data_IF_384459523008
#
_entry.id   IF_384459523008
#
_cell.length_a   1.000
_cell.length_b   1.000
_cell.length_c   1.000
_cell.angle_alpha   90.00
_cell.angle_beta   90.00
_cell.angle_gamma   90.00
#
_symmetry.space_group_name_H-M   'P 1'
#
loop_
_entity.id
_entity.type
_entity.pdbx_description
1 polymer ?
#
# COMPACT_ATOMS: atom_id res chain seq x y z
N UNK A 1 16.88 -35.31 -3.42
CA UNK A 1 17.40 -33.61 -3.20
C UNK A 1 16.47 -32.91 -4.25
N UNK A 2 16.57 -32.95 -5.31
CA UNK A 2 15.59 -32.07 -5.90
C UNK A 2 13.90 -32.17 -6.01
N UNK A 3 13.34 -33.24 -5.29
CA UNK A 3 11.92 -33.67 -5.44
C UNK A 3 11.59 -32.56 -4.13
N UNK A 4 12.18 -32.49 -3.16
CA UNK A 4 12.25 -31.78 -1.99
C UNK A 4 12.27 -30.41 -2.17
N UNK A 5 12.70 -29.66 -3.14
CA UNK A 5 13.40 -28.35 -3.56
C UNK A 5 11.48 -28.25 -4.57
N UNK A 6 11.36 -29.08 -5.32
CA UNK A 6 10.28 -28.91 -6.47
C UNK A 6 8.69 -28.72 -5.21
N UNK A 7 8.82 -30.00 -4.31
CA UNK A 7 7.06 -29.49 -3.62
C UNK A 7 7.79 -28.50 -2.45
N UNK A 8 8.35 -27.82 -2.32
CA UNK A 8 8.80 -26.76 -1.04
C UNK A 8 8.33 -25.35 -2.05
N UNK A 9 8.44 -25.56 -3.27
CA UNK A 9 8.47 -24.62 -4.47
C UNK A 9 6.85 -24.75 -4.81
N UNK A 10 6.65 -25.54 -5.28
CA UNK A 10 4.80 -25.83 -5.48
C UNK A 10 4.27 -25.18 -4.03
N UNK A 11 4.43 -25.63 -3.19
CA UNK A 11 3.56 -25.07 -1.66
C UNK A 11 3.89 -23.69 -1.75
N UNK A 12 5.32 -22.84 -1.46
CA UNK A 12 5.21 -21.41 -1.72
C UNK A 12 4.27 -20.66 -2.64
N UNK A 13 4.50 -20.99 -3.84
CA UNK A 13 3.66 -20.84 -4.80
C UNK A 13 1.74 -20.73 -4.28
N UNK A 14 1.66 -21.88 -4.04
CA UNK A 14 0.12 -22.23 -3.59
C UNK A 14 -0.36 -21.07 -2.53
N UNK A 15 0.74 -20.99 -1.20
CA UNK A 15 0.29 -19.79 -0.36
C UNK A 15 0.56 -18.47 -1.08
N UNK A 16 1.06 -17.99 -1.95
CA UNK A 16 1.45 -16.62 -2.55
C UNK A 16 -0.14 -16.67 -2.77
N UNK A 17 -0.65 -17.32 -3.20
CA UNK A 17 -2.11 -16.99 -4.39
C UNK A 17 -3.23 -17.26 -2.99
N UNK A 18 -3.02 -17.82 -1.87
CA UNK A 18 -3.82 -17.48 -1.05
C UNK A 18 -3.61 -15.66 -0.02
N UNK A 19 -2.43 -15.58 -0.08
CA UNK A 19 -2.31 -13.88 0.10
C UNK A 19 -3.05 -13.28 -0.25
N UNK A 20 -4.08 -12.35 1.43
CA UNK A 20 -4.68 -11.37 0.94
C UNK A 20 -3.91 -10.44 -0.28
N UNK A 21 -4.73 -9.54 -0.98
CA UNK A 21 -3.75 -8.67 -2.11
C UNK A 21 -3.65 -7.54 -1.47
N UNK A 22 -2.68 -6.98 -1.37
CA UNK A 22 -2.36 -5.85 -0.69
C UNK A 22 -3.42 -4.79 -1.16
N UNK A 23 -3.86 -4.26 -0.12
CA UNK A 23 -5.46 -2.85 0.31
C UNK A 23 -4.97 -1.94 -1.10
N UNK A 24 -5.49 -1.82 -2.11
CA UNK A 24 -5.21 -0.68 -3.42
C UNK A 24 -4.70 0.38 -2.76
N UNK A 25 -3.85 0.69 -2.80
CA UNK A 25 -3.09 2.25 -2.41
C UNK A 25 -2.12 1.80 -0.98
N UNK A 26 -1.34 2.88 -0.32
CA UNK A 26 -0.42 2.99 0.70
C UNK A 26 -1.38 2.63 1.96
N UNK A 27 -1.56 1.62 2.64
CA UNK A 27 -1.97 1.21 4.14
C UNK A 27 -1.02 1.89 5.06
N UNK A 28 0.43 1.82 4.68
CA UNK A 28 1.90 2.28 5.87
C UNK A 28 1.93 3.87 5.98
N UNK A 29 2.37 4.35 7.21
CA UNK A 29 2.19 5.68 7.29
C UNK A 29 3.66 6.57 6.02
N UNK A 30 4.67 5.59 5.74
CA UNK A 30 5.89 5.39 5.65
C UNK A 30 6.02 5.91 3.46
N UNK A 31 4.78 5.11 2.88
CA UNK A 31 4.25 5.34 1.78
C UNK A 31 3.57 6.32 1.95
N UNK A 32 2.86 7.30 2.61
CA UNK A 32 1.94 8.34 2.68
C UNK A 32 2.92 9.86 2.28
N UNK A 33 2.05 10.47 1.28
CA UNK A 33 2.71 11.71 1.30
C UNK A 33 2.92 12.59 2.36
N UNK A 34 3.72 13.22 2.91
CA UNK A 34 3.93 14.01 4.50
C UNK A 34 3.61 15.42 4.34
N UNK A 35 3.13 16.14 4.82
CA UNK A 35 2.93 17.28 4.84
C UNK A 35 4.08 17.95 4.93
N UNK A 36 4.63 19.13 4.31
CA UNK A 36 5.73 20.01 4.49
C UNK A 36 5.97 21.75 5.26
N UNK A 37 6.75 22.50 5.04
CA UNK A 37 6.61 23.30 6.21
C UNK A 37 5.11 24.29 6.18
N UNK A 38 4.95 25.01 4.58
CA UNK A 38 3.91 25.79 4.09
C UNK A 38 2.60 24.61 3.61
N UNK A 39 2.37 23.46 3.65
CA UNK A 39 1.44 22.72 3.47
C UNK A 39 0.71 21.39 4.07
N UNK A 40 -0.11 21.34 4.02
CA UNK A 40 -0.93 20.30 4.64
C UNK A 40 -1.49 19.24 3.77
N UNK A 41 -0.35 17.64 4.06
CA UNK A 41 -0.93 16.61 3.45
C UNK A 41 -2.26 16.01 4.00
N UNK A 42 -3.36 16.26 3.36
CA UNK A 42 -4.74 15.32 4.09
C UNK A 42 -4.71 13.80 3.37
N UNK A 43 -4.30 12.67 3.99
CA UNK A 43 -4.48 11.72 3.65
C UNK A 43 -6.14 10.80 3.66
N UNK A 44 -6.85 10.61 3.13
CA UNK A 44 -8.51 10.64 2.70
C UNK A 44 -8.35 8.87 3.55
N UNK A 45 -9.32 8.59 3.55
CA UNK A 45 -9.63 7.16 4.21
C UNK A 45 -10.07 6.17 3.00
N UNK A 46 -9.76 5.23 2.95
CA UNK A 46 -9.89 4.44 1.11
C UNK A 46 -11.53 4.60 0.74
N UNK A 47 -12.92 5.02 1.82
CA UNK A 47 -14.07 4.94 1.19
C UNK A 47 -14.16 6.31 0.61
N UNK A 48 -13.24 7.67 0.78
CA UNK A 48 -13.51 8.54 0.40
C UNK A 48 -12.33 9.33 -0.66
N UNK A 49 -11.83 8.44 -1.19
CA UNK A 49 -10.52 8.26 -2.25
C UNK A 49 -11.88 8.32 -3.41
N UNK A 50 -11.28 8.98 -4.42
CA UNK A 50 -11.56 8.47 -5.73
C UNK A 50 -10.34 7.75 -6.49
N UNK A 51 -9.10 7.27 -6.15
CA UNK A 51 -8.45 6.56 -5.94
C UNK A 51 -7.54 5.81 -5.17
N UNK A 52 -6.92 4.68 -5.80
CA UNK A 52 -6.03 3.88 -4.28
C UNK A 52 -4.69 5.18 -3.00
N UNK A 53 -4.82 5.93 -4.22
CA UNK A 53 -3.55 6.97 -3.63
C UNK A 53 -4.04 8.45 -3.55
N UNK A 54 -5.44 8.55 -3.74
CA UNK A 54 -6.42 10.27 -3.54
C UNK A 54 -5.59 10.61 -2.03
N UNK A 55 -4.83 12.28 -2.38
CA UNK A 55 -4.68 13.02 -1.17
C UNK A 55 -5.45 14.18 -1.27
N UNK A 56 -5.05 15.09 -0.67
CA UNK A 56 -5.52 16.77 -0.86
C UNK A 56 -4.48 17.09 0.11
N UNK A 57 -3.68 18.18 -1.05
CA UNK A 57 -2.54 19.19 -0.51
C UNK A 57 -2.92 20.88 -0.28
N UNK A 58 -3.34 21.09 1.14
CA UNK A 58 -3.75 22.65 1.35
C UNK A 58 -2.13 23.55 1.42
N UNK A 59 -2.16 24.49 1.02
CA UNK A 59 -0.91 25.26 1.66
C UNK A 59 -1.76 26.27 2.91
N UNK A 60 -0.71 26.14 3.59
CA UNK A 60 -0.73 26.82 5.08
C UNK A 60 -0.23 28.16 4.58
N UNK A 61 -0.69 29.36 4.74
CA UNK A 61 -0.44 30.88 4.17
C UNK A 61 -0.26 30.75 2.73
N UNK A 62 -1.40 31.06 1.75
CA UNK A 62 -0.92 31.56 0.57
C UNK A 62 -0.98 32.84 -0.06
#
# INVERSE_FOLDING_TARGET
MVIRYIAALLAAMLLAACAPKAPPGCASVECRPQSGDNSLTIWWQPDLRNGPTDYTRVQVNP
#
